data_IF_399060700645
#
_entry.id   IF_399060700645
#
_cell.length_a   1.000
_cell.length_b   1.000
_cell.length_c   1.000
_cell.angle_alpha   90.00
_cell.angle_beta   90.00
_cell.angle_gamma   90.00
#
_symmetry.space_group_name_H-M   'P 1'
#
loop_
_entity.id
_entity.type
_entity.pdbx_description
1 polymer ?
#
# COMPACT_ATOMS: atom_id res chain seq x y z
N UNK A 1 12.33 -3.14 -33.11
CA UNK A 1 10.84 -3.78 -32.02
C UNK A 1 11.20 -3.17 -30.54
N UNK A 2 12.36 -3.46 -30.13
CA UNK A 2 12.47 -3.35 -28.76
C UNK A 2 12.05 -1.35 -27.95
N UNK A 3 12.32 0.02 -29.85
CA UNK A 3 11.73 0.86 -29.49
C UNK A 3 10.12 1.05 -28.85
N UNK A 4 9.27 -0.42 -29.27
CA UNK A 4 8.20 -0.12 -29.54
C UNK A 4 8.04 -0.21 -27.52
N UNK A 5 8.62 -1.38 -26.92
CA UNK A 5 8.53 -1.64 -25.76
C UNK A 5 8.71 -0.68 -25.10
N UNK A 6 10.42 0.32 -25.51
CA UNK A 6 10.56 1.48 -24.73
C UNK A 6 9.40 2.70 -24.42
N UNK A 7 8.91 2.89 -25.78
CA UNK A 7 7.75 3.74 -25.84
C UNK A 7 6.42 3.51 -24.96
N UNK A 8 6.42 2.27 -24.70
CA UNK A 8 4.81 1.94 -23.91
C UNK A 8 5.42 1.57 -22.73
N UNK A 9 6.86 1.20 -22.20
CA UNK A 9 7.74 1.51 -20.77
C UNK A 9 7.67 3.20 -20.41
N UNK A 10 7.87 3.76 -20.86
CA UNK A 10 8.08 5.01 -21.05
C UNK A 10 6.85 5.64 -20.54
N UNK A 11 5.38 5.14 -21.00
CA UNK A 11 4.32 5.81 -20.81
C UNK A 11 4.01 5.21 -19.89
N UNK A 12 3.98 4.42 -19.46
CA UNK A 12 3.84 3.51 -18.08
C UNK A 12 4.15 4.28 -17.00
N UNK A 13 5.75 4.80 -17.24
CA UNK A 13 6.55 5.10 -16.30
C UNK A 13 5.41 6.61 -15.48
N UNK A 14 5.24 7.59 -17.04
CA UNK A 14 5.26 8.72 -16.73
C UNK A 14 3.83 8.67 -16.24
N UNK A 15 2.64 7.95 -16.43
CA UNK A 15 1.38 7.83 -16.30
C UNK A 15 1.58 7.50 -15.04
N UNK A 16 1.63 6.70 -14.75
CA UNK A 16 2.05 5.36 -13.31
C UNK A 16 0.33 4.95 -13.34
N UNK A 17 -0.52 4.67 -13.98
CA UNK A 17 -1.54 4.18 -14.24
C UNK A 17 -2.38 3.28 -15.62
N UNK A 18 -2.84 2.55 -15.51
CA UNK A 18 -3.23 2.01 -17.11
C UNK A 18 -4.67 1.45 -16.23
N UNK A 19 -5.36 1.41 -17.70
CA UNK A 19 -7.17 0.67 -17.76
C UNK A 19 -6.52 -0.05 -18.79
N UNK A 20 -6.74 -1.82 -18.41
CA UNK A 20 -6.84 -2.57 -19.19
C UNK A 20 -8.13 -3.25 -19.18
N UNK A 21 -9.58 -3.10 -20.05
CA UNK A 21 -10.07 -3.71 -19.69
C UNK A 21 -11.19 -2.76 -18.46
N UNK A 22 -11.30 -3.77 -17.88
CA UNK A 22 -11.93 -3.74 -16.54
C UNK A 22 -11.01 -3.61 -15.28
N UNK A 23 -9.85 -4.08 -15.42
CA UNK A 23 -8.44 -3.95 -14.30
C UNK A 23 -7.89 -2.25 -14.34
N UNK A 24 -7.91 -1.38 -13.48
CA UNK A 24 -7.45 -0.52 -12.86
C UNK A 24 -5.79 -0.60 -11.78
N UNK A 25 -5.21 -0.22 -12.64
CA UNK A 25 -4.00 -0.53 -12.11
C UNK A 25 -3.33 0.28 -11.96
N UNK A 26 -2.95 0.87 -10.71
CA UNK A 26 -2.29 2.29 -9.78
C UNK A 26 -1.22 1.81 -9.46
N UNK A 27 -0.23 2.87 -9.44
CA UNK A 27 0.61 3.39 -8.36
C UNK A 27 2.23 2.56 -9.07
N UNK A 28 3.08 2.68 -7.83
CA UNK A 28 4.55 2.04 -7.81
C UNK A 28 4.60 0.40 -8.52
N UNK A 29 3.38 0.02 -9.03
CA UNK A 29 3.66 -1.40 -9.85
C UNK A 29 3.77 -1.02 -11.20
N UNK A 30 3.07 -0.12 -11.31
CA UNK A 30 2.81 -0.11 -12.82
C UNK A 30 4.21 0.82 -13.45
N UNK A 31 4.44 2.13 -12.50
CA UNK A 31 5.93 2.52 -12.71
C UNK A 31 6.95 1.14 -12.55
N UNK A 32 6.99 0.41 -11.72
CA UNK A 32 8.11 -0.69 -11.77
C UNK A 32 7.90 -1.85 -13.24
N UNK A 33 6.85 -1.92 -13.74
CA UNK A 33 6.46 -2.41 -14.66
C UNK A 33 6.96 -1.95 -16.13
N UNK A 34 6.95 -0.63 -15.75
CA UNK A 34 7.54 0.61 -16.99
C UNK A 34 8.95 0.40 -17.05
N UNK A 35 9.93 0.79 -16.14
CA UNK A 35 11.28 0.30 -15.80
C UNK A 35 11.49 -0.67 -16.69
N UNK A 36 11.18 -1.88 -15.97
CA UNK A 36 11.56 -3.47 -16.83
C UNK A 36 11.27 -3.23 -18.37
N UNK A 37 9.95 -3.01 -18.78
CA UNK A 37 9.80 -2.95 -20.09
C UNK A 37 10.88 -1.98 -20.98
N UNK A 38 11.60 -1.17 -20.34
CA UNK A 38 12.50 -0.19 -21.11
C UNK A 38 13.92 -0.73 -20.80
N UNK A 39 13.81 -2.25 -19.69
CA UNK A 39 15.55 -2.69 -19.94
C UNK A 39 15.68 -3.59 -21.12
N UNK A 40 15.38 -4.14 -21.82
CA UNK A 40 16.02 -4.84 -23.21
C UNK A 40 16.14 -3.33 -23.96
N UNK A 41 16.60 -2.47 -24.07
CA UNK A 41 16.41 -1.29 -25.17
C UNK A 41 17.79 -0.64 -24.67
N UNK A 42 17.59 -0.91 -23.57
CA UNK A 42 18.70 0.23 -22.49
C UNK A 42 19.87 -0.57 -22.43
N UNK A 43 19.50 -1.49 -22.23
CA UNK A 43 20.34 -3.02 -22.16
C UNK A 43 21.17 -3.40 -23.50
N UNK A 44 20.35 -3.48 -24.35
CA UNK A 44 20.96 -3.20 -25.83
C UNK A 44 21.70 -1.84 -26.45
N UNK A 45 21.59 -0.91 -26.06
CA UNK A 45 22.25 0.22 -26.31
C UNK A 45 23.99 0.11 -25.88
N UNK A 46 23.75 -0.27 -24.58
CA UNK A 46 25.05 -0.46 -23.73
C UNK A 46 25.67 -1.60 -24.17
N UNK A 47 25.02 -2.67 -24.58
CA UNK A 47 25.89 -4.18 -24.61
C UNK A 47 26.39 -3.72 -26.05
N UNK A 48 25.91 -3.28 -27.11
CA UNK A 48 26.31 -2.87 -28.44
C UNK A 48 27.14 -2.06 -28.49
N UNK A 49 27.41 -0.46 -27.52
CA UNK A 49 28.92 -0.08 -27.67
C UNK A 49 29.92 -0.81 -26.78
N UNK A 50 29.58 -1.77 -26.15
CA UNK A 50 30.84 -2.91 -25.53
C UNK A 50 31.10 -3.47 -26.50
N UNK A 51 30.62 -4.21 -27.48
CA UNK A 51 30.77 -5.49 -28.51
C UNK A 51 31.32 -4.65 -29.45
N UNK A 52 30.56 -3.49 -29.98
CA UNK A 52 31.67 -2.77 -31.25
C UNK A 52 32.70 -2.24 -30.60
N UNK A 53 32.88 -1.29 -29.99
CA UNK A 53 34.30 -1.33 -29.45
C UNK A 53 35.40 -2.23 -29.22
N UNK A 54 34.76 -3.69 -28.65
CA UNK A 54 35.65 -4.88 -28.58
C UNK A 54 35.94 -5.90 -29.68
N UNK A 55 34.95 -5.61 -30.31
CA UNK A 55 35.30 -6.36 -31.61
C UNK A 55 35.61 -6.03 -33.19
N UNK A 56 35.58 -4.45 -33.45
CA UNK A 56 35.61 -3.65 -34.21
C UNK A 56 34.65 -3.58 -35.32
N UNK A 57 33.45 -4.36 -35.17
CA UNK A 57 32.01 -4.60 -35.99
C UNK A 57 31.95 -5.68 -36.35
N UNK A 58 32.71 -6.73 -35.84
CA UNK A 58 32.19 -8.12 -36.36
C UNK A 58 30.74 -8.87 -36.54
N UNK A 59 31.15 -9.10 -37.62
CA UNK A 59 28.96 -9.46 -37.90
C UNK A 59 28.38 -10.67 -37.02
N UNK A 60 29.80 -11.78 -36.55
CA UNK A 60 29.37 -12.79 -35.56
C UNK A 60 28.89 -12.26 -34.78
N UNK A 61 29.81 -11.15 -33.86
CA UNK A 61 28.77 -10.69 -32.24
C UNK A 61 27.95 -10.02 -32.61
N UNK A 62 27.89 -8.92 -33.34
CA UNK A 62 26.28 -8.52 -34.14
C UNK A 62 25.13 -9.40 -34.23
N UNK A 63 25.14 -10.36 -34.52
CA UNK A 63 24.19 -11.89 -34.49
C UNK A 63 24.26 -12.02 -32.80
N UNK A 64 24.95 -12.37 -32.33
CA UNK A 64 24.75 -12.79 -30.83
C UNK A 64 24.32 -11.84 -30.08
N UNK A 65 24.55 -10.77 -30.36
CA UNK A 65 23.83 -9.74 -29.59
C UNK A 65 22.24 -9.78 -30.15
N UNK A 66 22.09 -9.60 -31.30
CA UNK A 66 20.42 -9.68 -32.11
C UNK A 66 19.71 -10.95 -31.10
N UNK A 67 20.49 -12.49 -30.52
CA UNK A 67 19.91 -13.43 -29.99
C UNK A 67 19.47 -12.80 -28.69
N UNK A 68 20.41 -12.11 -28.18
CA UNK A 68 20.54 -12.02 -26.63
C UNK A 68 19.25 -10.55 -26.34
N UNK A 69 19.53 -10.26 -27.65
CA UNK A 69 17.97 -8.69 -27.41
C UNK A 69 16.63 -9.55 -27.42
N UNK A 70 16.59 -10.68 -28.25
CA UNK A 70 15.63 -11.37 -28.56
C UNK A 70 14.91 -12.07 -27.25
N UNK A 71 16.01 -12.79 -26.51
CA UNK A 71 15.54 -13.32 -24.98
C UNK A 71 15.56 -12.32 -23.85
N UNK A 72 15.94 -11.16 -23.90
CA UNK A 72 15.61 -10.19 -23.30
C UNK A 72 14.55 -9.66 -23.34
N UNK A 73 13.93 -9.91 -24.81
CA UNK A 73 12.22 -9.09 -24.48
C UNK A 73 11.47 -10.15 -24.15
N UNK A 74 11.51 -11.35 -24.46
CA UNK A 74 10.60 -12.43 -24.04
C UNK A 74 10.82 -12.37 -22.10
N UNK A 75 11.79 -12.15 -21.95
CA UNK A 75 12.08 -12.30 -20.43
C UNK A 75 11.21 -11.12 -19.75
N UNK A 76 11.86 -9.66 -20.01
CA UNK A 76 11.42 -8.91 -19.63
C UNK A 76 9.65 -8.83 -19.86
N UNK A 77 9.12 -8.78 -20.97
CA UNK A 77 8.19 -9.35 -21.12
C UNK A 77 6.56 -10.12 -20.16
N UNK A 78 7.69 -10.83 -19.84
CA UNK A 78 7.26 -11.92 -18.90
C UNK A 78 6.82 -11.70 -16.91
N UNK A 79 8.34 -10.92 -16.77
CA UNK A 79 8.26 -10.20 -15.71
C UNK A 79 7.10 -9.26 -15.47
N UNK A 80 7.17 -8.19 -16.10
CA UNK A 80 6.32 -7.40 -16.83
C UNK A 80 4.91 -8.03 -16.54
N UNK A 81 4.68 -8.97 -17.32
CA UNK A 81 3.49 -9.39 -16.99
C UNK A 81 3.49 -9.94 -16.12
N UNK A 82 3.66 -11.09 -14.96
CA UNK A 82 4.14 -11.53 -13.83
C UNK A 82 3.79 -10.27 -12.71
N UNK A 83 3.90 -9.02 -12.79
CA UNK A 83 3.88 -7.76 -11.80
C UNK A 83 2.53 -7.06 -11.92
N UNK A 84 1.74 -7.11 -13.36
CA UNK A 84 0.57 -6.69 -13.50
C UNK A 84 0.00 -7.94 -13.38
N UNK A 85 -0.01 -9.33 -13.21
CA UNK A 85 -0.96 -10.28 -13.48
C UNK A 85 -1.53 -10.41 -11.49
N UNK A 86 -0.32 -10.13 -10.70
CA UNK A 86 0.00 -10.22 -9.28
C UNK A 86 -0.55 -9.17 -8.71
N UNK A 87 -1.35 -8.06 -9.11
CA UNK A 87 -2.55 -7.02 -8.46
C UNK A 87 -2.75 -7.68 -7.48
N UNK A 88 -3.11 -7.24 -5.98
CA UNK A 88 -3.20 -7.54 -5.11
C UNK A 88 -4.85 -6.93 -5.40
N UNK A 89 -5.78 -8.15 -5.40
CA UNK A 89 -6.74 -7.59 -5.36
C UNK A 89 -7.52 -6.80 -4.19
N UNK A 90 -7.61 -5.04 -5.41
CA UNK A 90 -8.36 -4.43 -4.21
C UNK A 90 -9.47 -4.70 -3.18
N UNK A 91 -9.38 -5.30 -1.70
CA UNK A 91 -10.30 -5.61 -1.30
C UNK A 91 -10.80 -4.73 -1.12
N UNK A 92 -12.03 -4.62 -1.85
CA UNK A 92 -13.29 -3.90 -1.88
C UNK A 92 -13.98 -4.11 -0.34
N UNK A 93 -13.09 -3.21 0.09
CA UNK A 93 -14.12 -3.13 1.58
C UNK A 93 -15.63 -2.61 1.18
N UNK A 94 -16.24 -3.60 1.15
CA UNK A 94 -18.18 -3.19 0.82
C UNK A 94 -18.14 -2.18 2.18
N UNK A 95 -18.37 -1.07 1.70
CA UNK A 95 -18.82 0.16 2.66
C UNK A 95 -20.50 -0.27 2.74
N UNK A 96 -20.66 -1.30 3.84
CA UNK A 96 -22.07 -1.48 3.84
C UNK A 96 -22.52 0.33 4.06
N UNK A 97 -23.77 0.36 2.74
CA UNK A 97 -24.16 1.64 3.61
C UNK A 97 -25.31 1.47 4.99
N UNK A 98 -24.50 2.44 5.77
CA UNK A 98 -25.08 2.39 7.11
C UNK A 98 -26.32 3.70 6.66
N UNK A 99 -27.38 2.56 6.69
CA UNK A 99 -28.59 3.58 6.74
C UNK A 99 -28.81 4.55 7.37
N UNK A 100 -28.79 5.37 7.01
CA UNK A 100 -29.19 7.14 7.89
C UNK A 100 -30.31 6.90 8.48
N UNK A 101 -30.90 6.67 10.16
CA UNK A 101 -32.27 7.38 10.66
C UNK A 101 -31.52 9.05 10.49
N UNK A 102 -32.76 9.63 9.67
CA UNK A 102 -32.78 10.78 9.92
C UNK A 102 -33.80 11.07 11.38
N UNK A 103 -33.36 12.33 11.77
CA UNK A 103 -33.90 13.05 12.90
C UNK A 103 -33.78 13.54 13.84
N UNK A 104 -33.85 14.84 14.40
CA UNK A 104 -33.04 15.18 15.97
C UNK A 104 -32.11 16.17 15.42
N UNK A 105 -31.67 17.46 15.98
CA UNK A 105 -32.72 18.00 16.47
C UNK A 105 -31.95 19.39 15.61
N UNK A 106 -33.37 20.72 15.33
CA UNK A 106 -32.94 21.94 15.10
C UNK A 106 -33.32 22.70 16.84
N UNK A 107 -32.76 23.09 17.17
CA UNK A 107 -33.31 24.50 17.90
C UNK A 107 -31.85 25.23 18.51
N UNK A 108 -31.66 26.51 18.30
CA UNK A 108 -31.12 26.76 19.07
C UNK A 108 -29.43 27.03 19.60
N UNK A 109 -28.89 27.74 19.55
CA UNK A 109 -28.86 29.31 19.96
C UNK A 109 -26.96 29.72 19.82
N UNK A 110 -27.50 31.11 19.61
CA UNK A 110 -26.73 32.36 19.31
C UNK A 110 -25.59 32.56 20.84
N UNK A 111 -24.72 32.64 20.51
CA UNK A 111 -23.50 34.22 20.87
C UNK A 111 -22.28 33.27 21.14
N UNK A 112 -20.99 34.40 19.65
CA UNK A 112 -20.62 35.29 20.18
C UNK A 112 -20.27 35.92 21.28
N UNK A 113 -18.96 35.78 22.00
CA UNK A 113 -17.46 37.06 21.90
C UNK A 113 -15.95 36.15 22.43
N UNK A 114 -15.16 37.27 22.15
CA UNK A 114 -13.73 36.67 21.81
C UNK A 114 -13.41 36.96 23.14
N UNK A 115 -12.16 36.00 23.74
CA UNK A 115 -11.51 36.42 25.16
C UNK A 115 -9.78 35.57 24.88
N UNK A 116 -9.07 36.68 24.74
CA UNK A 116 -7.87 37.00 24.99
C UNK A 116 -6.95 36.05 25.93
N UNK A 117 -5.53 36.11 25.80
CA UNK A 117 -4.89 34.78 26.03
C UNK A 117 -4.09 35.39 27.54
N UNK A 118 -4.40 34.38 28.35
CA UNK A 118 -3.51 34.77 29.59
C UNK A 118 -2.62 33.24 29.29
N UNK A 119 -1.18 33.44 29.47
CA UNK A 119 -0.20 32.63 30.02
C UNK A 119 0.00 32.48 31.42
N UNK A 120 -0.30 31.00 31.53
CA UNK A 120 0.54 30.61 33.06
C UNK A 120 1.13 29.80 33.43
N UNK A 121 2.74 29.29 33.56
CA UNK A 121 2.71 27.66 34.02
C UNK A 121 2.60 27.57 35.18
N UNK A 122 2.13 26.13 35.23
CA UNK A 122 2.04 25.17 36.65
C UNK A 122 2.73 23.84 35.97
N UNK A 123 3.39 23.10 36.86
CA UNK A 123 4.27 21.68 36.32
C UNK A 123 3.33 20.84 37.62
N UNK A 124 2.40 20.48 36.36
CA UNK A 124 1.53 19.61 36.92
C UNK A 124 1.75 18.22 36.37
N UNK A 125 2.52 17.48 37.61
CA UNK A 125 2.44 16.13 37.53
C UNK A 125 1.18 14.91 37.68
N UNK A 126 0.62 14.65 36.74
CA UNK A 126 0.34 14.21 36.26
C UNK A 126 0.11 12.24 36.38
N UNK A 127 -0.67 12.35 37.72
CA UNK A 127 -1.01 10.85 38.24
C UNK A 127 -1.67 10.03 36.93
N UNK A 128 -1.09 8.62 37.09
CA UNK A 128 -2.20 7.84 35.94
C UNK A 128 -3.11 7.72 36.12
N UNK A 129 -4.40 7.57 35.59
CA UNK A 129 -5.48 7.76 35.91
C UNK A 129 -5.81 5.75 35.86
N UNK A 130 -6.57 5.21 36.72
CA UNK A 130 -6.32 3.86 36.81
C UNK A 130 -8.02 3.55 36.19
N UNK A 131 -8.08 3.08 35.08
CA UNK A 131 -9.65 3.15 34.30
C UNK A 131 -10.40 1.65 34.97
N UNK A 132 -11.00 1.35 36.05
CA UNK A 132 -11.60 0.41 36.13
C UNK A 132 -13.19 0.91 35.83
N UNK A 133 -13.01 0.33 34.54
CA UNK A 133 -14.46 0.47 34.12
C UNK A 133 -14.74 -0.40 33.01
N UNK A 134 -16.08 -1.44 33.39
CA UNK A 134 -16.05 -2.39 32.38
C UNK A 134 -16.07 -1.95 31.06
N UNK A 135 -15.33 -2.06 30.33
CA UNK A 135 -15.31 -0.87 29.11
C UNK A 135 -15.54 -1.61 27.92
N UNK A 136 -16.85 -0.67 27.91
CA UNK A 136 -17.78 -1.20 26.15
C UNK A 136 -16.93 -0.77 25.37
N UNK A 137 -16.25 -1.83 24.90
CA UNK A 137 -14.94 -1.33 23.35
C UNK A 137 -15.94 -1.05 22.01
N UNK A 138 -15.77 -0.18 21.36
CA UNK A 138 -16.11 -0.15 20.33
C UNK A 138 -16.46 -1.08 19.18
N UNK A 139 -16.78 -0.87 18.31
CA UNK A 139 -17.00 -2.45 17.22
C UNK A 139 -15.91 -2.51 16.29
N UNK A 140 -14.79 -1.30 16.29
CA UNK A 140 -13.83 -1.08 15.12
C UNK A 140 -12.67 -0.54 16.26
N UNK A 141 -11.37 -1.07 16.54
CA UNK A 141 -10.95 -0.23 17.45
C UNK A 141 -9.29 -0.14 17.05
N UNK A 142 -9.01 0.69 17.39
CA UNK A 142 -7.12 1.34 17.63
C UNK A 142 -6.01 -0.18 17.28
N UNK A 143 -5.59 0.21 17.18
CA UNK A 143 -3.94 -0.92 17.61
C UNK A 143 -3.93 -0.47 19.08
N UNK A 144 -3.87 0.87 19.74
CA UNK A 144 -3.63 0.89 21.21
C UNK A 144 -4.75 0.40 22.01
N UNK A 145 -5.93 0.66 21.72
CA UNK A 145 -7.49 -0.25 22.07
C UNK A 145 -7.69 -1.85 22.18
N UNK A 146 -7.06 -2.27 21.06
CA UNK A 146 -6.94 -3.78 20.60
C UNK A 146 -5.45 -3.94 21.80
N UNK A 147 -4.77 -3.45 22.08
CA UNK A 147 -3.47 -3.52 22.91
C UNK A 147 -4.24 -4.08 24.41
N UNK A 148 -4.93 -2.95 24.76
CA UNK A 148 -5.87 -3.06 25.95
C UNK A 148 -6.74 -4.32 25.80
N UNK A 149 -7.66 -4.75 24.76
CA UNK A 149 -8.36 -5.38 25.00
C UNK A 149 -7.86 -7.01 24.47
N UNK A 150 -6.49 -7.27 24.38
CA UNK A 150 -6.25 -8.37 24.42
C UNK A 150 -5.02 -8.76 25.71
N UNK A 151 -4.64 -7.35 26.24
CA UNK A 151 -4.08 -7.12 27.60
C UNK A 151 -2.38 -7.58 26.68
N UNK A 152 -2.00 -7.16 25.87
CA UNK A 152 -0.42 -6.83 24.91
C UNK A 152 0.00 -5.42 24.83
N UNK A 153 1.22 -5.41 24.59
CA UNK A 153 1.71 -4.22 24.12
C UNK A 153 1.35 -3.93 22.95
N UNK A 154 0.72 -2.69 22.28
CA UNK A 154 0.93 -2.17 20.73
C UNK A 154 1.83 -2.77 20.11
N UNK A 155 3.22 -2.64 20.11
CA UNK A 155 4.25 -3.23 19.20
C UNK A 155 4.02 -4.94 18.86
N UNK A 156 3.10 -5.69 19.57
CA UNK A 156 3.02 -6.63 19.74
C UNK A 156 1.24 -6.96 18.65
N UNK A 157 0.63 -6.13 18.94
CA UNK A 157 -0.58 -6.46 18.02
C UNK A 157 0.10 -5.85 16.43
N UNK A 158 0.72 -5.09 16.54
CA UNK A 158 1.36 -5.06 15.09
C UNK A 158 2.45 -5.55 14.56
N UNK A 159 2.57 -6.33 15.17
CA UNK A 159 3.80 -7.83 14.81
C UNK A 159 2.82 -8.97 14.41
N UNK A 160 1.58 -9.16 15.25
CA UNK A 160 0.54 -9.73 14.67
C UNK A 160 -0.15 -9.63 13.70
N UNK A 161 -0.49 -8.37 13.08
CA UNK A 161 -0.97 -7.76 12.09
C UNK A 161 0.12 -7.88 10.75
N UNK A 162 1.38 -7.53 10.72
CA UNK A 162 2.44 -7.86 9.81
C UNK A 162 2.82 -9.24 9.84
N UNK A 163 2.51 -10.31 10.96
CA UNK A 163 2.62 -12.03 10.47
C UNK A 163 1.33 -12.84 9.94
N UNK A 164 0.47 -11.37 9.62
CA UNK A 164 -0.95 -11.90 9.00
C UNK A 164 -1.52 -12.97 10.33
N UNK A 165 -1.65 -13.07 10.86
CA UNK A 165 -2.35 -13.61 12.19
C UNK A 165 -3.30 -12.86 12.89
N UNK A 166 -3.23 -11.44 12.98
CA UNK A 166 -4.42 -10.87 13.00
C UNK A 166 -4.97 -9.69 11.60
N UNK A 167 -6.72 -9.81 11.61
CA UNK A 167 -6.74 -9.30 9.91
C UNK A 167 -7.58 -7.84 10.60
N UNK A 168 -6.43 -6.80 9.59
CA UNK A 168 -6.71 -5.17 10.49
C UNK A 168 -7.00 -4.49 8.76
N UNK A 169 -7.88 -3.47 8.87
CA UNK A 169 -7.76 -2.67 7.78
C UNK A 169 -7.16 -1.56 8.19
N UNK A 170 -6.75 -0.98 7.50
CA UNK A 170 -5.57 0.12 6.99
C UNK A 170 -6.28 1.61 6.04
N UNK A 171 -6.69 2.16 7.06
CA UNK A 171 -7.86 3.63 6.72
C UNK A 171 -6.97 4.77 7.32
N UNK A 172 -6.32 5.77 6.21
CA UNK A 172 -5.76 6.82 6.68
C UNK A 172 -4.29 6.35 7.24
N UNK A 173 -3.95 5.67 6.65
CA UNK A 173 -2.26 4.92 7.33
C UNK A 173 -1.91 4.70 9.31
N UNK A 174 -3.83 4.40 9.32
CA UNK A 174 -4.08 3.68 10.53
C UNK A 174 -4.49 2.46 10.81
N UNK A 175 -3.91 1.43 11.31
CA UNK A 175 -4.65 0.38 11.34
C UNK A 175 -6.06 0.52 12.34
N UNK A 176 -7.29 -0.26 11.76
CA UNK A 176 -8.41 -0.35 12.38
C UNK A 176 -8.36 -1.79 12.54
N UNK A 177 -9.12 -2.18 13.39
CA UNK A 177 -9.15 -4.09 13.76
C UNK A 177 -10.91 -4.05 14.84
N UNK A 178 -11.61 -5.18 13.86
CA UNK A 178 -12.76 -5.35 14.12
C UNK A 178 -13.18 -6.00 15.52
N UNK A 179 -13.91 -6.10 16.42
CA UNK A 179 -13.91 -6.60 18.06
C UNK A 179 -14.06 -8.39 17.74
N UNK A 180 -15.14 -8.55 16.66
CA UNK A 180 -15.28 -9.89 16.12
C UNK A 180 -13.82 -10.35 15.81
N UNK A 181 -12.97 -9.97 15.16
CA UNK A 181 -11.85 -10.56 14.95
C UNK A 181 -10.57 -11.29 16.00
N UNK A 182 -11.00 -9.94 17.39
CA UNK A 182 -10.20 -9.98 18.24
C UNK A 182 -10.77 -11.32 19.05
N UNK A 183 -11.85 -11.20 19.15
CA UNK A 183 -12.77 -12.56 19.50
C UNK A 183 -12.06 -13.84 19.15
N UNK A 184 -12.31 -13.75 17.67
CA UNK A 184 -11.97 -14.98 16.84
C UNK A 184 -10.34 -15.68 17.42
N UNK A 185 -10.06 -14.09 17.39
CA UNK A 185 -8.06 -14.71 17.82
C UNK A 185 -8.07 -15.12 18.82
N UNK A 186 -8.54 -14.70 20.61
CA UNK A 186 -8.53 -15.12 21.92
C UNK A 186 -9.16 -16.38 21.64
N UNK A 187 -10.39 -17.02 21.01
CA UNK A 187 -11.15 -18.04 21.00
C UNK A 187 -10.32 -19.39 20.05
N UNK A 188 -9.49 -18.86 19.54
CA UNK A 188 -8.44 -19.96 18.79
C UNK A 188 -7.13 -20.54 19.75
N UNK A 189 -6.64 -19.03 20.26
CA UNK A 189 -5.68 -19.79 21.30
C UNK A 189 -5.90 -20.24 22.81
N UNK A 190 -7.25 -20.20 22.73
CA UNK A 190 -7.90 -21.09 24.08
C UNK A 190 -7.57 -22.21 23.59
N UNK A 191 -7.76 -22.57 22.95
CA UNK A 191 -7.88 -24.27 22.61
C UNK A 191 -6.58 -24.96 21.97
#
# INVERSE_FOLDING_TARGET
>A
MSIILFIIGAGLLGVGAVKLGNIQLEGGRVRAAGIILMTPFVGYLLLFQIVSGLTGGDEAALGFVSVLEFGGIIASGAIAYMLLSRAPQKTRVTVLPKTRPISSTKADEKSTTPVESTSQPQPNQRAKPRPTHLRDYPTIMTTAEAAQYLNMTEQAVLELIEEGKLTAARINYRYRISRTVLDEFIKKHKN
#
